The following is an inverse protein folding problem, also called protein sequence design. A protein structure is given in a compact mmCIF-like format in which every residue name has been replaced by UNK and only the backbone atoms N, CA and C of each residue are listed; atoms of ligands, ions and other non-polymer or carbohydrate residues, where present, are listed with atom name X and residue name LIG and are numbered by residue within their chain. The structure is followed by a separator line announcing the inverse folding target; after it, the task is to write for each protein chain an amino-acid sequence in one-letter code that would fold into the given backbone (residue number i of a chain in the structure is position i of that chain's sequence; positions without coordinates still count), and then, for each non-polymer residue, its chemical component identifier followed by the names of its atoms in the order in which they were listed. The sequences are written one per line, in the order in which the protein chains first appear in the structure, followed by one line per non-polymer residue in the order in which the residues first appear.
data_IF_678777314766
#
_entry.id   IF_678777314766
#
_cell.length_a   1.000
_cell.length_b   1.000
_cell.length_c   1.000
_cell.angle_alpha   90.00
_cell.angle_beta   90.00
_cell.angle_gamma   90.00
#
_symmetry.space_group_name_H-M   'P 1'
#
loop_
_entity.id
_entity.type
_entity.pdbx_description
1 polymer ?
#
# COMPACT_ATOMS: atom_id res chain seq x y z
N UNK A 1 57.66 -12.93 -24.51
CA UNK A 1 57.10 -14.13 -23.82
C UNK A 1 56.56 -13.45 -22.71
N UNK A 2 56.95 -12.13 -21.75
CA UNK A 2 56.58 -12.02 -21.13
C UNK A 2 55.14 -10.54 -21.22
N UNK A 3 55.29 -10.36 -22.21
CA UNK A 3 53.93 -9.71 -22.45
C UNK A 3 52.91 -10.35 -22.65
N UNK A 4 52.79 -11.34 -23.31
CA UNK A 4 51.64 -12.53 -23.22
C UNK A 4 51.21 -12.75 -22.27
N UNK A 5 51.77 -13.19 -21.25
CA UNK A 5 51.76 -13.52 -19.86
C UNK A 5 50.57 -12.45 -18.85
N UNK A 6 51.26 -11.24 -19.28
CA UNK A 6 50.63 -10.35 -18.76
C UNK A 6 49.36 -9.53 -19.37
N UNK A 7 49.06 -9.97 -20.65
CA UNK A 7 48.06 -9.82 -21.86
C UNK A 7 46.98 -10.70 -21.10
N UNK A 8 47.16 -11.93 -20.51
CA UNK A 8 46.33 -13.37 -20.00
C UNK A 8 46.21 -12.91 -18.55
N UNK A 9 47.23 -12.43 -18.16
CA UNK A 9 46.62 -12.00 -16.75
C UNK A 9 45.37 -10.82 -16.46
N UNK A 10 45.66 -10.25 -17.32
CA UNK A 10 44.49 -8.90 -17.73
C UNK A 10 43.05 -9.23 -18.22
N UNK A 11 43.28 -10.31 -18.93
CA UNK A 11 42.28 -10.62 -19.58
C UNK A 11 41.10 -11.72 -18.69
N UNK A 12 41.52 -12.16 -17.88
CA UNK A 12 41.30 -12.78 -16.60
C UNK A 12 40.72 -11.87 -15.28
N UNK A 13 41.43 -10.84 -15.18
CA UNK A 13 41.14 -9.96 -14.33
C UNK A 13 39.60 -9.09 -14.81
N UNK A 14 39.80 -8.86 -16.20
CA UNK A 14 38.73 -7.93 -16.39
C UNK A 14 36.95 -8.99 -16.59
N UNK A 15 37.28 -10.26 -16.46
CA UNK A 15 35.78 -11.17 -16.57
C UNK A 15 35.02 -11.78 -14.93
N UNK A 16 36.43 -11.29 -14.19
CA UNK A 16 35.56 -11.48 -12.77
C UNK A 16 34.66 -10.53 -12.12
N UNK A 17 34.55 -9.53 -12.67
CA UNK A 17 33.84 -8.28 -12.04
C UNK A 17 32.24 -8.46 -12.32
N UNK A 18 31.99 -9.35 -12.70
CA UNK A 18 30.54 -8.97 -13.91
C UNK A 18 29.49 -9.88 -12.79
N UNK A 19 29.88 -10.84 -12.07
CA UNK A 19 28.71 -11.83 -11.91
C UNK A 19 27.65 -11.01 -10.52
N UNK A 20 26.63 -10.49 -10.73
CA UNK A 20 25.91 -10.09 -9.86
C UNK A 20 24.69 -10.71 -10.08
N UNK A 21 24.22 -11.68 -8.65
CA UNK A 21 23.52 -12.83 -9.01
C UNK A 21 22.49 -11.71 -8.05
N UNK A 22 21.37 -11.79 -9.18
CA UNK A 22 19.83 -11.25 -8.74
C UNK A 22 19.31 -11.96 -7.89
N UNK A 23 18.88 -11.44 -6.69
CA UNK A 23 18.35 -12.04 -5.33
C UNK A 23 16.54 -11.08 -5.14
N UNK A 24 15.67 -12.07 -6.11
CA UNK A 24 14.15 -11.54 -5.28
C UNK A 24 14.45 -11.22 -4.00
N UNK A 25 14.17 -9.93 -3.52
CA UNK A 25 13.50 -10.02 -2.31
C UNK A 25 11.87 -9.61 -2.73
N UNK A 26 10.94 -9.97 -1.52
CA UNK A 26 9.60 -9.92 -1.60
C UNK A 26 9.38 -8.38 -1.37
N UNK A 27 8.54 -7.49 -2.34
CA UNK A 27 8.25 -6.39 -1.99
C UNK A 27 7.53 -5.86 -0.95
N UNK A 28 7.90 -4.66 -0.09
CA UNK A 28 7.35 -4.28 1.01
C UNK A 28 5.67 -4.07 0.51
N UNK A 29 4.86 -4.97 1.60
CA UNK A 29 3.35 -4.07 1.14
C UNK A 29 3.05 -2.69 1.18
N UNK A 30 2.28 -1.94 0.34
CA UNK A 30 2.08 -0.61 0.38
C UNK A 30 1.14 -0.27 1.34
N UNK A 31 1.68 0.20 2.00
CA UNK A 31 0.87 0.83 3.52
C UNK A 31 -0.69 1.61 3.17
N UNK A 32 -1.37 0.91 3.77
CA UNK A 32 -3.04 1.51 3.56
C UNK A 32 -2.87 2.81 3.74
N UNK A 33 -4.05 3.79 3.00
CA UNK A 33 -3.92 5.15 3.78
C UNK A 33 -4.34 5.50 5.08
N UNK A 34 -3.91 6.14 5.54
CA UNK A 34 -4.32 6.32 7.21
C UNK A 34 -5.56 6.58 7.35
N UNK A 35 -6.18 7.34 6.73
CA UNK A 35 -7.75 7.88 6.46
C UNK A 35 -9.03 6.51 6.76
N UNK A 36 -8.46 5.65 5.61
CA UNK A 36 -8.99 4.16 5.85
C UNK A 36 -8.98 3.23 7.29
N UNK A 37 -7.64 3.46 7.75
CA UNK A 37 -7.31 3.07 9.33
C UNK A 37 -8.09 3.87 10.42
N UNK A 38 -8.47 4.70 9.79
CA UNK A 38 -8.69 5.76 11.33
C UNK A 38 -10.17 5.17 11.27
N UNK A 39 -10.75 5.47 12.98
CA UNK A 39 -11.65 5.21 13.57
C UNK A 39 -12.57 5.94 12.78
N UNK A 40 -13.96 5.46 12.34
CA UNK A 40 -15.55 6.81 12.45
C UNK A 40 -15.87 7.08 13.43
N UNK A 41 -15.38 8.66 13.31
CA UNK A 41 -16.14 9.78 14.17
C UNK A 41 -17.90 9.42 15.08
N UNK A 42 -17.58 9.18 16.04
CA UNK A 42 -18.97 8.69 16.79
C UNK A 42 -19.52 9.79 17.00
N UNK A 43 -20.87 9.98 16.35
CA UNK A 43 -21.96 11.51 16.71
C UNK A 43 -22.32 11.47 17.71
N UNK A 44 -22.25 12.97 18.16
CA UNK A 44 -23.15 13.28 19.38
C UNK A 44 -24.57 12.82 19.79
N UNK A 45 -24.39 12.09 20.93
CA UNK A 45 -26.18 11.84 21.46
C UNK A 45 -26.53 12.92 22.11
N UNK A 46 -27.83 13.65 22.03
CA UNK A 46 -28.47 14.51 22.66
C UNK A 46 -28.95 13.83 24.06
N UNK A 47 -28.97 14.44 25.48
CA UNK A 47 -29.39 14.20 26.35
C UNK A 47 -29.98 15.88 26.83
N UNK A 48 -31.61 15.70 26.88
CA UNK A 48 -32.60 14.82 26.61
C UNK A 48 -32.72 14.66 25.14
N UNK A 49 -32.98 13.53 24.12
CA UNK A 49 -33.36 13.27 23.07
C UNK A 49 -34.55 13.64 22.64
N UNK A 50 -34.74 15.06 22.22
CA UNK A 50 -36.05 15.24 21.56
C UNK A 50 -35.90 14.82 20.02
N UNK A 51 -37.47 14.82 19.84
CA UNK A 51 -38.10 14.23 18.75
C UNK A 51 -36.87 15.12 17.24
N UNK A 52 -36.29 16.80 17.73
CA UNK A 52 -35.71 17.28 16.65
C UNK A 52 -34.45 16.83 16.39
N UNK A 53 -33.79 16.72 17.52
CA UNK A 53 -32.32 16.21 18.07
C UNK A 53 -32.05 14.50 17.46
N UNK A 54 -33.45 14.29 17.17
CA UNK A 54 -33.61 12.66 16.68
C UNK A 54 -33.07 12.64 15.41
N UNK A 55 -33.72 13.81 14.89
CA UNK A 55 -33.69 13.90 13.26
C UNK A 55 -32.29 14.28 13.02
N UNK A 56 -31.53 15.42 13.10
CA UNK A 56 -30.28 16.16 13.71
C UNK A 56 -29.12 14.58 13.79
N UNK A 57 -29.61 13.78 14.57
CA UNK A 57 -28.38 12.77 14.66
C UNK A 57 -29.27 11.30 13.55
N UNK A 58 -29.73 11.24 13.22
CA UNK A 58 -30.34 10.45 12.53
C UNK A 58 -29.31 10.91 10.54
N UNK A 59 -29.48 12.25 10.90
CA UNK A 59 -28.52 12.67 9.21
C UNK A 59 -27.26 12.83 9.66
N UNK A 60 -26.69 13.01 10.63
CA UNK A 60 -25.04 12.66 11.25
C UNK A 60 -24.44 11.23 11.02
N UNK A 61 -25.61 9.94 11.53
CA UNK A 61 -25.33 8.80 11.45
C UNK A 61 -25.59 8.41 10.16
N UNK A 62 -26.62 8.85 8.85
CA UNK A 62 -26.67 8.49 7.53
C UNK A 62 -24.88 9.06 7.05
N UNK A 63 -24.73 10.37 7.40
CA UNK A 63 -23.29 10.88 7.07
C UNK A 63 -22.05 10.05 7.26
N UNK A 64 -21.98 9.55 8.39
CA UNK A 64 -21.17 8.89 9.29
C UNK A 64 -21.04 7.04 8.45
N UNK A 65 -22.38 6.90 8.12
CA UNK A 65 -21.78 5.59 7.05
C UNK A 65 -22.00 5.80 6.08
N UNK A 66 -22.20 6.62 5.02
CA UNK A 66 -22.13 6.57 3.43
C UNK A 66 -20.54 7.05 3.94
N UNK A 67 -19.90 8.07 4.54
CA UNK A 67 -18.37 7.74 4.67
C UNK A 67 -17.82 6.33 4.95
N UNK A 68 -17.97 5.86 5.58
CA UNK A 68 -17.30 4.71 5.89
C UNK A 68 -17.86 3.07 4.33
N UNK A 69 -18.97 3.77 3.86
CA UNK A 69 -19.04 3.22 2.71
C UNK A 69 -18.14 3.59 1.82
N UNK A 70 -18.14 4.53 1.31
CA UNK A 70 -16.73 5.58 0.71
C UNK A 70 -15.54 4.43 0.74
N UNK A 71 -14.80 4.61 2.02
CA UNK A 71 -13.75 4.15 2.61
C UNK A 71 -13.62 2.03 2.43
N UNK A 72 -14.54 2.03 2.98
CA UNK A 72 -14.56 0.44 1.99
C UNK A 72 -14.28 0.34 0.31
N UNK A 73 -14.71 0.96 -0.16
CA UNK A 73 -15.09 1.48 -1.91
C UNK A 73 -13.28 1.40 -2.02
N UNK A 74 -12.85 2.46 -1.30
CA UNK A 74 -11.73 2.82 -1.64
C UNK A 74 -10.09 1.53 -1.41
N UNK A 75 -10.60 0.48 0.07
CA UNK A 75 -10.20 -0.17 0.07
C UNK A 75 -9.90 -1.55 -1.04
N UNK A 76 -11.26 -1.60 -1.05
CA UNK A 76 -11.56 -2.38 -2.53
C UNK A 76 -10.85 -2.42 -3.49
N UNK A 77 -10.87 -1.18 -4.16
CA UNK A 77 -9.89 -0.70 -5.13
C UNK A 77 -8.65 -0.51 -4.81
N UNK A 78 -8.06 -0.54 -3.95
CA UNK A 78 -6.71 -1.18 -3.31
C UNK A 78 -6.07 -2.23 -3.40
N UNK A 79 -6.97 -3.40 -3.36
CA UNK A 79 -6.71 -4.68 -3.04
C UNK A 79 -6.70 -5.11 -4.46
N UNK A 80 -7.53 -4.76 -5.26
CA UNK A 80 -7.70 -4.88 -7.02
C UNK A 80 -6.52 -4.75 -7.38
N UNK A 81 -6.52 -3.50 -7.15
CA UNK A 81 -4.83 -2.99 -7.51
C UNK A 81 -3.26 -3.89 -7.34
N UNK A 82 -3.55 -4.31 -5.85
CA UNK A 82 -2.17 -5.42 -5.88
C UNK A 82 -2.56 -6.96 -5.90
N UNK A 83 -3.66 -7.39 -6.40
CA UNK A 83 -4.00 -8.89 -7.00
C UNK A 83 -4.13 -8.46 -8.57
N UNK A 84 -4.13 -7.48 -9.29
CA UNK A 84 -3.76 -6.59 -10.32
C UNK A 84 -2.37 -7.32 -10.85
N UNK A 85 -1.67 -6.23 -9.91
CA UNK A 85 0.24 -6.49 -9.87
C UNK A 85 0.62 -7.74 -10.08
N UNK A 86 0.19 -8.63 -8.65
CA UNK A 86 0.42 -10.26 -8.62
C UNK A 86 0.50 -11.19 -9.93
N UNK A 87 -1.06 -10.35 -10.57
CA UNK A 87 -1.19 -12.03 -11.89
C UNK A 87 -0.64 -11.23 -13.15
N UNK A 88 -0.05 -10.24 -13.43
CA UNK A 88 1.28 -10.19 -14.26
C UNK A 88 2.40 -10.35 -14.00
N UNK A 89 3.16 -10.92 -13.17
CA UNK A 89 4.19 -11.44 -12.78
C UNK A 89 3.89 -12.92 -12.99
#
# INVERSE_FOLDING_TARGET
MMIALAGLFLLQLLTGCGNTRTVYVPVPPQPVPSNLTAETPQPYIPDPLTYGASLDLNVSLLSALAQCNRDKADVRQIEKRRGAAHSAE
#
